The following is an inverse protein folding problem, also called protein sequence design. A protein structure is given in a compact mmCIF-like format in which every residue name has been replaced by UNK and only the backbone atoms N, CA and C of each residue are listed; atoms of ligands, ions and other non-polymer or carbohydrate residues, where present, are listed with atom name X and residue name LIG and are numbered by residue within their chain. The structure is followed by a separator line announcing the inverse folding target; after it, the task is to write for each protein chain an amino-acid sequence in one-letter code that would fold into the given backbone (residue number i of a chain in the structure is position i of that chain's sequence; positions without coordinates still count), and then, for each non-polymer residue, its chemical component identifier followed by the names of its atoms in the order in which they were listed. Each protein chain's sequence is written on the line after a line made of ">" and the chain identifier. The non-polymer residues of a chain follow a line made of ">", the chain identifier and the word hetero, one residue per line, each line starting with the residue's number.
data_IF_218471104798
#
_entry.id   IF_218471104798
#
_cell.length_a   1.000
_cell.length_b   1.000
_cell.length_c   1.000
_cell.angle_alpha   90.00
_cell.angle_beta   90.00
_cell.angle_gamma   90.00
#
_symmetry.space_group_name_H-M   'P 1'
#
loop_
_entity.id
_entity.type
_entity.pdbx_description
1 polymer ?
#
# COMPACT_ATOMS: atom_id res chain seq x y z
N UNK A 1 -18.75 -28.32 11.95
CA UNK A 1 -20.61 -28.22 11.13
C UNK A 1 -21.36 -27.43 11.57
N UNK A 2 -21.62 -26.01 11.91
CA UNK A 2 -22.84 -24.96 11.80
C UNK A 2 -22.92 -24.88 11.06
N UNK A 3 -24.36 -25.12 10.68
CA UNK A 3 -25.40 -24.98 9.53
C UNK A 3 -26.20 -23.51 9.85
N UNK A 4 -25.90 -22.52 9.82
CA UNK A 4 -27.08 -21.42 10.08
C UNK A 4 -27.85 -20.92 8.61
N UNK A 5 -28.92 -21.62 8.45
CA UNK A 5 -30.26 -21.45 7.79
C UNK A 5 -30.56 -20.22 7.51
N UNK A 6 -30.44 -18.79 7.81
CA UNK A 6 -31.18 -17.97 7.51
C UNK A 6 -31.66 -17.72 6.30
N UNK A 7 -33.35 -17.79 6.13
CA UNK A 7 -33.79 -17.72 4.70
C UNK A 7 -34.92 -16.91 4.99
N UNK A 8 -34.35 -15.39 4.91
CA UNK A 8 -35.20 -13.89 4.30
C UNK A 8 -34.05 -13.34 3.91
N UNK A 9 -33.52 -13.53 2.25
CA UNK A 9 -34.05 -11.73 1.37
C UNK A 9 -33.65 -12.27 0.03
N UNK A 10 -34.82 -11.46 -0.68
CA UNK A 10 -35.10 -11.51 -1.60
C UNK A 10 -34.28 -11.04 -2.67
N UNK A 11 -33.98 -11.70 -3.83
CA UNK A 11 -33.29 -10.95 -5.10
C UNK A 11 -33.64 -9.52 -5.39
N UNK A 12 -31.90 -9.17 -5.42
CA UNK A 12 -31.82 -7.67 -5.91
C UNK A 12 -31.58 -7.96 -7.56
N UNK A 13 -31.80 -7.23 -8.34
CA UNK A 13 -31.60 -6.94 -9.94
C UNK A 13 -30.04 -7.04 -10.23
N UNK A 14 -29.54 -8.17 -10.96
CA UNK A 14 -28.26 -7.84 -11.71
C UNK A 14 -26.66 -7.85 -10.74
N UNK A 15 -26.18 -8.48 -10.16
CA UNK A 15 -25.43 -8.40 -9.64
C UNK A 15 -24.78 -9.96 -8.98
N UNK A 16 -23.67 -9.95 -8.83
CA UNK A 16 -22.84 -11.06 -7.90
C UNK A 16 -23.74 -11.55 -6.58
N UNK A 17 -24.55 -12.58 -6.84
CA UNK A 17 -24.82 -13.46 -5.46
C UNK A 17 -24.22 -13.41 -4.32
N UNK A 18 -24.52 -13.20 -3.20
CA UNK A 18 -24.06 -12.94 -1.75
C UNK A 18 -23.43 -14.77 -1.71
N UNK A 19 -23.82 -15.26 -2.12
CA UNK A 19 -22.41 -16.88 -2.52
C UNK A 19 -21.40 -16.51 -3.01
N UNK A 20 -21.25 -15.87 -4.36
CA UNK A 20 -20.06 -15.67 -5.12
C UNK A 20 -19.04 -14.73 -4.10
N UNK A 21 -19.69 -13.82 -3.44
CA UNK A 21 -18.37 -13.05 -2.43
C UNK A 21 -18.69 -13.73 -1.28
N UNK A 22 -19.54 -14.49 -0.68
CA UNK A 22 -19.02 -15.49 0.27
C UNK A 22 -18.12 -16.82 0.36
N UNK A 23 -18.32 -17.01 -1.33
CA UNK A 23 -16.94 -18.13 -1.87
C UNK A 23 -16.09 -17.58 -2.01
N UNK A 24 -15.51 -15.75 -1.64
CA UNK A 24 -14.32 -15.48 -1.82
C UNK A 24 -14.55 -15.48 -0.05
N UNK A 25 -15.45 -15.33 0.95
CA UNK A 25 -15.40 -15.31 2.52
C UNK A 25 -15.49 -16.60 3.39
N UNK A 26 -15.61 -17.30 2.79
CA UNK A 26 -15.84 -18.70 3.98
C UNK A 26 -14.68 -19.97 4.25
N UNK A 27 -14.16 -19.39 4.57
CA UNK A 27 -12.79 -20.20 5.06
C UNK A 27 -12.81 -19.11 6.73
N UNK A 28 -13.46 -19.28 7.37
CA UNK A 28 -13.70 -19.40 9.40
C UNK A 28 -12.98 -19.90 9.94
N UNK A 29 -11.52 -20.05 9.61
CA UNK A 29 -10.52 -21.06 9.90
C UNK A 29 -9.31 -20.65 10.33
N UNK A 30 -9.39 -19.38 10.15
CA UNK A 30 -7.51 -18.62 10.10
C UNK A 30 -7.45 -18.12 11.39
N UNK A 31 -7.80 -18.48 12.62
CA UNK A 31 -7.37 -17.88 13.17
C UNK A 31 -5.96 -17.96 14.01
N UNK A 32 -5.30 -17.34 14.56
CA UNK A 32 -3.74 -17.82 14.70
C UNK A 32 -3.37 -19.39 15.16
N UNK A 33 -4.13 -19.78 15.81
CA UNK A 33 -3.89 -21.45 15.99
C UNK A 33 -4.01 -21.64 14.40
N UNK A 34 -4.71 -21.55 13.40
CA UNK A 34 -4.53 -22.21 12.39
C UNK A 34 -3.66 -21.75 11.14
N UNK A 35 -3.25 -20.73 10.92
CA UNK A 35 -2.08 -20.35 10.50
C UNK A 35 -0.85 -20.95 11.44
N UNK A 36 -0.60 -21.54 12.57
CA UNK A 36 0.57 -21.92 13.30
C UNK A 36 0.41 -23.21 13.24
N UNK A 37 -1.06 -23.78 12.77
CA UNK A 37 -0.98 -25.73 12.78
C UNK A 37 -0.92 -25.73 11.13
N UNK A 38 -1.34 -24.76 9.99
CA UNK A 38 -0.61 -25.07 8.60
C UNK A 38 0.70 -24.54 8.25
N UNK A 39 1.36 -23.87 9.21
CA UNK A 39 2.93 -23.98 9.37
C UNK A 39 3.59 -25.55 9.84
N UNK A 40 2.84 -25.78 10.28
CA UNK A 40 3.37 -27.40 10.79
C UNK A 40 3.13 -28.24 9.49
N UNK A 41 2.54 -27.86 8.94
CA UNK A 41 1.90 -28.41 7.86
C UNK A 41 2.44 -27.92 6.41
N UNK A 42 2.64 -26.36 6.05
CA UNK A 42 2.89 -25.48 5.28
C UNK A 42 4.49 -25.97 5.51
N UNK A 43 5.32 -26.01 6.36
CA UNK A 43 6.80 -26.84 6.20
C UNK A 43 6.53 -28.08 5.63
N UNK A 44 5.48 -28.73 5.05
CA UNK A 44 5.61 -29.92 4.45
C UNK A 44 5.15 -29.81 3.43
N UNK A 45 4.25 -28.71 2.76
CA UNK A 45 3.57 -28.33 1.76
C UNK A 45 3.63 -27.14 1.36
N UNK A 46 4.85 -26.66 0.46
CA UNK A 46 4.95 -25.11 -0.22
C UNK A 46 4.16 -24.64 -1.08
N UNK A 47 3.21 -25.72 -1.33
CA UNK A 47 2.30 -25.08 -2.36
C UNK A 47 0.56 -24.25 -1.69
N UNK A 48 0.87 -24.17 -0.75
CA UNK A 48 -0.07 -23.21 -0.05
C UNK A 48 0.02 -21.37 -0.31
N UNK A 49 1.24 -21.14 -0.40
CA UNK A 49 1.26 -19.43 -0.87
C UNK A 49 2.29 -19.97 -1.98
N UNK A 50 1.49 -19.60 -3.14
CA UNK A 50 1.94 -19.81 -4.74
C UNK A 50 2.63 -17.82 -4.71
N UNK A 51 3.62 -18.08 -5.07
CA UNK A 51 4.21 -16.91 -5.88
C UNK A 51 3.89 -15.40 -6.51
N UNK A 52 2.72 -15.15 -5.41
CA UNK A 52 2.29 -14.08 -5.44
C UNK A 52 2.33 -12.99 -4.79
N UNK A 53 2.57 -11.30 -5.26
CA UNK A 53 3.31 -10.60 -4.50
C UNK A 53 2.02 -9.60 -4.43
N UNK A 54 1.96 -9.05 -2.97
CA UNK A 54 1.15 -7.76 -3.02
C UNK A 54 1.76 -6.32 -3.53
N UNK A 55 1.21 -5.13 -3.57
CA UNK A 55 2.07 -4.20 -3.81
C UNK A 55 0.74 -3.28 -3.56
N UNK A 56 0.74 -2.30 -1.86
CA UNK A 56 -0.36 -1.99 -1.49
C UNK A 56 0.33 -0.23 -1.29
N UNK A 57 -0.25 0.12 -2.08
CA UNK A 57 -0.21 1.97 -2.19
C UNK A 57 -1.29 2.87 -0.77
N UNK A 58 -0.29 3.23 0.32
CA UNK A 58 -1.02 3.32 1.24
C UNK A 58 -0.93 5.32 1.03
N UNK A 59 -2.16 5.67 0.94
CA UNK A 59 -2.60 7.11 0.08
C UNK A 59 -2.68 7.94 1.74
N UNK A 60 -1.68 8.13 2.51
CA UNK A 60 -1.72 8.69 3.86
C UNK A 60 -2.60 9.77 4.00
N UNK A 61 -3.74 10.37 4.82
CA UNK A 61 -4.02 11.44 4.91
C UNK A 61 -5.18 11.52 4.89
N UNK A 62 -5.94 10.08 4.04
CA UNK A 62 -7.41 10.32 3.83
C UNK A 62 -7.96 10.79 1.95
N UNK A 63 -7.67 9.92 1.08
CA UNK A 63 -7.90 10.50 -0.19
C UNK A 63 -9.30 10.33 0.11
N UNK A 64 -10.35 11.69 -0.50
CA UNK A 64 -11.79 11.78 -1.00
C UNK A 64 -12.34 10.65 -2.12
N UNK A 65 -13.16 10.05 -1.56
CA UNK A 65 -14.25 9.17 -2.27
C UNK A 65 -14.67 9.76 -3.49
N UNK A 66 -15.26 10.85 -2.87
CA UNK A 66 -15.66 11.52 -4.53
C UNK A 66 -14.94 12.22 -5.91
N UNK A 67 -13.81 12.72 -5.19
CA UNK A 67 -12.80 13.15 -5.99
C UNK A 67 -11.69 11.93 -6.54
N UNK A 68 -12.33 10.81 -6.13
CA UNK A 68 -11.51 9.27 -6.82
C UNK A 68 -12.61 8.35 -7.71
N UNK A 69 -13.18 7.37 -6.94
CA UNK A 69 -13.89 6.68 -7.36
C UNK A 69 -15.38 6.52 -7.55
N UNK A 70 -15.94 7.22 -6.60
CA UNK A 70 -17.02 7.52 -6.54
C UNK A 70 -17.62 9.15 -6.60
N UNK A 71 -17.93 9.33 -7.88
CA UNK A 71 -18.19 11.16 -7.96
C UNK A 71 -19.72 11.02 -8.05
N UNK A 72 -20.21 12.28 -7.46
CA UNK A 72 -21.49 12.29 -7.37
C UNK A 72 -21.78 13.34 -8.11
N UNK A 73 -22.79 13.22 -9.54
CA UNK A 73 -23.54 13.82 -11.03
C UNK A 73 -24.37 14.46 -9.95
N UNK A 74 -25.58 14.07 -9.49
CA UNK A 74 -26.84 14.62 -9.79
C UNK A 74 -26.89 14.80 -8.08
N UNK A 75 -26.02 15.73 -7.52
CA UNK A 75 -25.99 16.41 -6.26
C UNK A 75 -25.74 18.03 -6.20
N UNK A 76 -26.06 18.65 -4.86
CA UNK A 76 -25.89 19.69 -5.03
C UNK A 76 -24.51 20.66 -5.27
N UNK A 77 -24.27 21.71 -5.72
CA UNK A 77 -22.88 22.10 -6.08
C UNK A 77 -21.35 22.02 -4.96
N UNK A 78 -21.88 21.40 -3.70
CA UNK A 78 -20.86 21.74 -2.36
C UNK A 78 -20.85 20.02 -1.82
N UNK A 79 -21.79 19.54 -2.64
CA UNK A 79 -21.26 17.68 -2.86
C UNK A 79 -20.53 16.99 -3.72
N UNK A 80 -20.80 17.97 -4.48
CA UNK A 80 -19.95 17.22 -6.11
C UNK A 80 -18.58 17.56 -6.18
N UNK A 81 -18.25 16.85 -7.46
CA UNK A 81 -16.38 16.70 -7.25
C UNK A 81 -16.11 17.95 -7.60
N UNK A 82 -15.22 18.89 -7.13
CA UNK A 82 -14.46 19.96 -7.36
C UNK A 82 -13.83 19.73 -8.68
N UNK A 83 -12.79 18.38 -9.13
CA UNK A 83 -12.16 18.32 -10.02
C UNK A 83 -13.42 17.78 -11.48
N UNK A 84 -14.39 17.63 -11.47
CA UNK A 84 -15.29 17.37 -11.90
C UNK A 84 -15.12 15.53 -12.73
N UNK A 85 -15.58 14.85 -13.47
CA UNK A 85 -15.89 13.56 -13.50
C UNK A 85 -15.37 13.35 -15.19
N UNK A 86 -14.87 12.24 -14.75
CA UNK A 86 -14.66 11.27 -16.26
C UNK A 86 -15.38 9.60 -16.56
N UNK A 87 -15.88 9.64 -17.62
CA UNK A 87 -15.89 8.25 -18.09
C UNK A 87 -14.99 7.28 -17.66
N UNK A 88 -15.45 6.43 -17.85
CA UNK A 88 -14.60 5.54 -17.51
C UNK A 88 -14.97 4.60 -18.51
N UNK A 89 -14.05 3.37 -19.08
CA UNK A 89 -13.84 2.53 -19.98
C UNK A 89 -15.22 1.33 -19.61
N UNK A 90 -15.35 1.41 -18.13
CA UNK A 90 -16.82 0.26 -18.16
C UNK A 90 -18.30 1.39 -18.13
N UNK A 91 -19.13 1.03 -18.94
CA UNK A 91 -20.57 1.72 -18.98
C UNK A 91 -21.10 2.05 -17.73
N UNK A 92 -21.55 3.06 -17.62
CA UNK A 92 -22.21 4.35 -16.49
C UNK A 92 -21.33 4.41 -15.70
N UNK A 93 -20.34 4.07 -15.39
CA UNK A 93 -19.23 4.02 -14.42
C UNK A 93 -18.41 5.58 -14.52
N UNK A 94 -17.97 6.18 -13.62
CA UNK A 94 -17.56 7.33 -13.32
C UNK A 94 -16.56 7.91 -12.57
N UNK A 95 -15.28 8.51 -12.81
CA UNK A 95 -14.01 8.45 -11.60
C UNK A 95 -14.23 10.01 -11.43
N UNK A 96 -13.32 10.34 -10.70
CA UNK A 96 -12.73 11.92 -10.38
C UNK A 96 -12.21 12.62 -11.63
N UNK A 97 -12.40 13.52 -11.80
CA UNK A 97 -12.15 14.46 -12.56
C UNK A 97 -10.27 14.24 -13.22
N UNK A 98 -9.72 14.19 -12.21
CA UNK A 98 -8.07 13.49 -12.26
C UNK A 98 -7.80 12.82 -12.50
N UNK A 99 -9.11 11.71 -12.34
CA UNK A 99 -8.32 9.82 -12.84
C UNK A 99 -8.39 9.75 -13.97
N UNK A 100 -8.11 10.27 -15.56
CA UNK A 100 -8.35 10.16 -16.82
C UNK A 100 -7.85 8.67 -17.14
N UNK A 101 -6.39 8.58 -17.03
CA UNK A 101 -5.63 7.18 -17.02
C UNK A 101 -6.27 6.12 -16.26
N UNK A 102 -6.63 6.24 -15.04
CA UNK A 102 -7.11 5.11 -14.92
C UNK A 102 -8.50 4.66 -14.67
N UNK A 103 -9.42 5.64 -15.21
CA UNK A 103 -10.85 5.53 -16.21
C UNK A 103 -10.52 5.31 -17.54
N UNK A 104 -9.79 5.09 -18.27
CA UNK A 104 -9.44 4.45 -19.17
C UNK A 104 -8.86 2.77 -18.91
N UNK A 105 -8.84 2.73 -18.14
CA UNK A 105 -8.19 1.16 -17.14
C UNK A 105 -9.39 0.65 -16.29
N UNK A 106 -10.22 1.21 -16.38
CA UNK A 106 -11.44 0.82 -15.38
C UNK A 106 -11.77 -0.88 -15.45
N UNK A 107 -11.98 -1.38 -16.82
CA UNK A 107 -12.05 -3.18 -17.01
C UNK A 107 -10.50 -3.82 -16.18
N UNK A 108 -9.84 -3.79 -15.94
CA UNK A 108 -8.84 -4.19 -15.15
C UNK A 108 -8.74 -4.05 -13.38
N UNK A 109 -9.80 -3.14 -13.33
CA UNK A 109 -10.30 -2.77 -11.44
C UNK A 109 -10.98 -2.90 -11.20
N UNK A 110 -11.12 -3.17 -9.33
CA UNK A 110 -12.21 -3.40 -8.82
C UNK A 110 -12.41 -2.00 -8.28
N UNK A 111 -13.46 -1.32 -7.90
CA UNK A 111 -13.67 -0.39 -6.90
C UNK A 111 -14.58 -0.71 -5.72
N UNK A 112 -14.24 -0.49 -5.09
CA UNK A 112 -15.53 -0.59 -3.65
C UNK A 112 -15.80 0.58 -2.97
N UNK A 113 -16.91 0.74 -3.24
CA UNK A 113 -17.63 1.95 -3.01
C UNK A 113 -18.49 2.16 -1.45
N UNK A 114 -18.43 1.27 -0.82
CA UNK A 114 -19.01 0.65 0.52
C UNK A 114 -17.83 0.64 1.56
N UNK A 115 -16.62 0.64 1.02
CA UNK A 115 -15.98 0.10 1.72
C UNK A 115 -15.66 1.16 3.09
N UNK A 116 -15.38 1.24 4.66
CA UNK A 116 -15.30 1.71 5.63
C UNK A 116 -14.84 1.34 6.47
N UNK A 117 -13.48 2.40 6.98
CA UNK A 117 -12.55 2.44 8.04
C UNK A 117 -13.32 2.45 9.43
N UNK A 118 -14.39 3.08 9.31
CA UNK A 118 -15.47 3.39 10.77
C UNK A 118 -14.28 4.54 11.55
N UNK A 119 -13.02 5.13 11.39
CA UNK A 119 -12.14 5.84 11.96
C UNK A 119 -11.46 7.31 11.47
N UNK A 120 -12.45 8.57 11.95
CA UNK A 120 -12.31 9.78 11.00
C UNK A 120 -11.10 10.09 11.73
N UNK A 121 -10.05 9.61 12.54
CA UNK A 121 -8.64 10.19 13.09
C UNK A 121 -7.81 9.55 12.23
N UNK A 122 -6.73 9.71 12.17
CA UNK A 122 -5.00 9.92 11.76
C UNK A 122 -4.69 7.98 12.28
N UNK A 123 -5.46 7.28 12.53
CA UNK A 123 -4.74 5.76 12.96
C UNK A 123 -5.28 5.44 12.09
N UNK A 124 -3.73 4.73 11.50
CA UNK A 124 -3.59 4.09 10.39
C UNK A 124 -3.91 2.75 10.35
N UNK A 125 -3.54 2.30 12.08
CA UNK A 125 -3.24 0.48 12.58
C UNK A 125 -4.67 -0.16 12.06
N UNK A 126 -5.93 0.35 12.32
CA UNK A 126 -7.03 -0.56 11.48
C UNK A 126 -7.14 -1.13 10.16
N UNK A 127 -6.25 -0.14 9.30
CA UNK A 127 -6.03 -0.33 7.82
C UNK A 127 -4.68 -1.45 7.71
N UNK A 128 -3.30 -0.88 8.52
CA UNK A 128 -2.80 -1.70 7.90
C UNK A 128 -2.53 -2.69 8.92
N UNK A 129 -3.26 -2.94 9.65
CA UNK A 129 -3.51 -4.92 10.12
C UNK A 129 -4.78 -5.21 10.35
N UNK A 130 -5.61 -4.85 9.44
CA UNK A 130 -6.51 -5.29 9.12
C UNK A 130 -7.63 -5.59 10.71
N UNK A 131 -7.34 -4.94 11.41
CA UNK A 131 -7.41 -4.74 13.06
C UNK A 131 -7.46 -6.46 13.29
N UNK A 132 -5.88 -6.87 13.01
CA UNK A 132 -5.85 -7.88 13.39
C UNK A 132 -5.42 -8.25 14.96
N UNK A 133 -5.65 -9.06 15.61
CA UNK A 133 -5.13 -8.99 17.01
C UNK A 133 -3.72 -8.75 17.74
N UNK A 134 -3.00 -9.38 16.71
CA UNK A 134 -1.75 -9.58 16.49
C UNK A 134 -1.05 -8.22 16.79
N UNK A 135 -1.57 -6.83 16.22
CA UNK A 135 -1.22 -5.22 16.37
C UNK A 135 0.23 -5.43 14.86
N UNK A 136 0.04 -6.87 14.20
CA UNK A 136 1.17 -6.63 13.16
C UNK A 136 0.47 -6.05 11.83
N UNK A 137 1.25 -5.15 11.05
CA UNK A 137 1.04 -4.88 9.59
C UNK A 137 0.81 -6.16 8.89
N UNK A 138 -0.07 -6.09 7.63
CA UNK A 138 -0.73 -7.19 6.73
C UNK A 138 0.86 -7.78 5.95
N UNK A 139 1.56 -6.83 6.19
CA UNK A 139 2.72 -7.30 5.15
C UNK A 139 3.47 -8.52 6.23
N UNK A 140 3.91 -7.96 7.40
CA UNK A 140 4.35 -8.72 8.56
C UNK A 140 3.38 -10.18 8.70
N UNK A 141 2.15 -9.90 8.37
CA UNK A 141 1.37 -11.37 8.59
C UNK A 141 1.50 -12.12 7.11
N UNK A 142 1.66 -11.29 6.13
CA UNK A 142 2.27 -12.00 4.80
C UNK A 142 3.67 -12.80 4.71
N UNK A 143 4.67 -12.20 5.34
CA UNK A 143 6.09 -12.57 6.31
C UNK A 143 6.04 -14.02 7.37
N UNK A 144 5.11 -13.77 7.71
CA UNK A 144 4.92 -15.14 8.55
C UNK A 144 4.02 -16.49 8.07
N UNK A 145 3.33 -15.88 7.14
CA UNK A 145 3.16 -17.42 6.41
C UNK A 145 4.23 -17.87 5.52
N UNK A 146 4.79 -16.58 4.14
CA UNK A 146 5.39 -17.31 3.05
C UNK A 146 7.05 -17.22 3.48
N UNK A 147 7.29 -16.99 5.22
CA UNK A 147 8.91 -16.56 5.08
C UNK A 147 9.16 -15.44 5.50
N UNK A 148 10.35 -15.25 6.30
CA UNK A 148 10.73 -13.52 6.02
C UNK A 148 11.21 -13.33 5.28
N UNK A 149 12.15 -14.24 3.98
CA UNK A 149 12.64 -14.50 3.11
C UNK A 149 12.26 -15.28 2.07
N UNK A 150 12.56 -14.58 1.07
CA UNK A 150 12.26 -15.55 -0.69
C UNK A 150 13.36 -16.81 0.06
N UNK A 151 12.56 -17.82 -0.47
CA UNK A 151 14.13 -19.20 -0.17
C UNK A 151 14.74 -19.24 -1.06
N UNK A 152 14.84 -18.78 -2.51
CA UNK A 152 15.39 -18.71 -3.73
C UNK A 152 16.30 -17.16 -4.33
N UNK A 153 15.91 -16.43 -3.90
CA UNK A 153 16.24 -15.21 -3.81
C UNK A 153 17.00 -14.30 -2.54
N UNK A 154 16.56 -14.72 -2.18
CA UNK A 154 16.62 -13.95 -0.26
C UNK A 154 16.18 -12.29 -0.55
N UNK A 155 15.50 -12.10 -1.37
CA UNK A 155 14.34 -10.84 -1.05
C UNK A 155 13.49 -11.08 0.27
N UNK A 156 13.85 -9.60 1.44
CA UNK A 156 12.91 -9.81 1.94
C UNK A 156 11.37 -9.94 1.38
N UNK A 157 10.43 -10.21 2.28
CA UNK A 157 8.81 -10.69 1.92
C UNK A 157 8.49 -9.51 2.22
N UNK A 158 8.87 -8.86 3.00
CA UNK A 158 8.49 -7.14 4.07
C UNK A 158 8.91 -6.14 3.53
N UNK A 159 8.48 -5.51 2.41
CA UNK A 159 9.30 -3.90 2.02
C UNK A 159 8.49 -3.17 2.69
N UNK A 160 9.22 -1.59 2.50
CA UNK A 160 8.65 -0.30 2.77
C UNK A 160 8.73 0.19 1.42
N UNK A 161 8.44 1.00 1.16
CA UNK A 161 9.12 1.89 -0.11
C UNK A 161 8.63 3.80 0.60
N UNK A 162 9.44 4.34 0.60
CA UNK A 162 9.11 5.76 0.85
C UNK A 162 9.71 6.75 0.33
N UNK A 163 9.58 8.36 -0.17
CA UNK A 163 9.74 9.07 -1.13
C UNK A 163 11.39 9.32 -1.20
N UNK A 164 12.57 8.40 -0.38
CA UNK A 164 13.61 8.49 0.10
C UNK A 164 14.48 7.45 -0.42
N UNK A 165 13.72 6.60 -0.35
CA UNK A 165 14.44 5.23 -1.17
C UNK A 165 14.43 5.65 -2.53
N UNK A 166 14.01 6.27 -3.64
CA UNK A 166 14.18 6.74 -5.24
C UNK A 166 14.88 8.00 -5.16
N UNK A 167 14.62 8.91 -4.34
CA UNK A 167 15.45 9.95 -4.31
C UNK A 167 16.41 10.30 -2.95
N UNK A 168 17.63 9.29 -3.05
CA UNK A 168 18.78 9.50 -1.77
C UNK A 168 18.79 10.89 -1.15
N UNK A 169 18.90 11.36 0.29
CA UNK A 169 19.03 12.28 0.36
C UNK A 169 18.02 13.61 0.67
N UNK A 170 17.13 13.47 0.40
CA UNK A 170 15.49 13.69 0.57
C UNK A 170 14.54 14.45 1.53
N UNK A 171 14.83 15.64 2.19
CA UNK A 171 14.41 16.02 2.88
C UNK A 171 13.47 16.63 3.23
N UNK A 172 12.27 15.59 3.84
CA UNK A 172 10.97 15.98 3.58
C UNK A 172 10.67 16.77 5.24
N UNK A 173 10.17 17.47 5.17
CA UNK A 173 9.82 18.22 6.56
C UNK A 173 8.51 17.43 6.85
N UNK A 174 8.59 17.75 8.47
CA UNK A 174 7.33 17.21 9.71
C UNK A 174 6.92 18.24 10.32
N UNK A 175 5.65 19.11 10.18
CA UNK A 175 5.80 19.98 11.03
C UNK A 175 5.40 19.61 12.29
N UNK A 176 4.89 18.40 12.69
CA UNK A 176 5.38 17.65 13.84
C UNK A 176 5.64 16.03 13.99
N UNK A 177 6.13 15.82 14.83
CA UNK A 177 6.71 14.20 15.45
C UNK A 177 5.79 13.18 15.30
N UNK A 178 4.15 13.45 15.73
CA UNK A 178 3.51 12.73 15.97
C UNK A 178 2.60 12.52 14.97
N UNK A 179 2.48 13.14 13.56
CA UNK A 179 1.47 12.72 12.62
C UNK A 179 2.73 12.67 11.16
N UNK A 180 3.94 12.83 11.51
CA UNK A 180 5.50 12.67 10.57
C UNK A 180 5.70 11.42 9.38
N UNK A 181 6.62 11.33 8.64
CA UNK A 181 6.77 9.74 8.04
C UNK A 181 7.81 8.78 8.77
N UNK A 182 8.48 9.17 9.67
CA UNK A 182 9.09 8.59 11.30
C UNK A 182 7.84 7.63 11.81
N UNK A 183 6.64 8.38 12.13
CA UNK A 183 5.21 7.30 12.91
C UNK A 183 4.89 6.13 12.16
N UNK A 184 4.98 7.38 10.46
CA UNK A 184 3.99 6.13 9.07
C UNK A 184 5.21 4.89 9.01
N UNK A 185 6.60 5.17 8.67
CA UNK A 185 7.60 4.10 8.08
C UNK A 185 7.57 2.67 9.86
N UNK A 186 7.24 3.39 10.94
CA UNK A 186 7.60 2.42 11.88
C UNK A 186 6.02 1.66 12.12
N UNK A 187 4.91 2.04 12.10
CA UNK A 187 3.58 1.60 12.04
C UNK A 187 3.73 0.46 10.63
N UNK A 188 3.97 1.36 9.36
CA UNK A 188 3.50 -0.21 8.05
C UNK A 188 4.65 -1.16 8.05
N UNK A 189 5.60 -0.59 8.54
CA UNK A 189 6.73 -1.84 8.92
C UNK A 189 6.58 -2.98 10.00
N UNK A 190 5.74 -2.39 11.09
CA UNK A 190 5.86 -3.30 12.44
C UNK A 190 5.22 -4.43 12.50
N UNK A 191 5.48 -5.25 12.95
CA UNK A 191 5.70 -6.50 13.09
C UNK A 191 4.41 -6.79 14.23
N UNK A 192 4.33 -6.08 15.11
CA UNK A 192 3.22 -6.69 16.23
C UNK A 192 3.96 -7.44 17.60
N UNK A 193 2.81 -7.95 17.50
CA UNK A 193 3.19 -9.29 18.85
C UNK A 193 3.89 -10.99 17.98
N UNK A 194 4.12 -10.78 16.53
CA UNK A 194 4.98 -11.63 15.28
C UNK A 194 6.44 -11.84 16.15
N UNK A 195 7.07 -10.61 16.38
CA UNK A 195 8.40 -10.80 16.73
C UNK A 195 9.43 -9.76 15.61
N UNK A 196 10.42 -9.24 15.98
CA UNK A 196 11.45 -8.45 15.25
C UNK A 196 11.60 -9.51 13.59
N UNK A 197 11.91 -9.87 13.54
CA UNK A 197 12.33 -11.11 12.09
C UNK A 197 10.52 -10.85 11.48
N UNK A 198 9.85 -10.36 11.58
CA UNK A 198 9.09 -10.04 10.61
C UNK A 198 8.41 -8.62 10.15
N UNK A 199 9.77 -8.25 11.20
CA UNK A 199 9.53 -6.61 10.55
C UNK A 199 9.50 -5.73 9.30
N UNK A 200 9.07 -5.22 8.75
CA UNK A 200 9.50 -4.35 7.24
C UNK A 200 10.69 -3.60 6.79
N UNK A 201 11.68 -4.08 6.34
CA UNK A 201 12.67 -3.48 5.88
C UNK A 201 12.12 -2.20 5.05
N UNK A 202 12.15 -1.40 5.84
CA UNK A 202 12.19 0.33 5.31
C UNK A 202 13.18 0.97 4.33
N UNK A 203 13.07 1.26 2.65
CA UNK A 203 13.93 2.10 2.15
C UNK A 203 13.87 3.23 2.41
N UNK A 204 15.30 3.64 2.77
CA UNK A 204 14.97 5.01 3.28
C UNK A 204 16.08 5.62 2.35
N UNK A 205 16.91 4.99 1.54
CA UNK A 205 17.82 5.50 0.58
C UNK A 205 19.29 6.33 1.33
N UNK A 206 19.37 5.94 2.30
CA UNK A 206 20.38 6.69 3.46
C UNK A 206 21.60 5.65 2.71
N UNK A 207 22.59 6.64 2.44
CA UNK A 207 24.26 6.37 1.90
C UNK A 207 24.54 4.53 2.80
N UNK A 208 24.24 4.69 3.65
CA UNK A 208 24.64 3.68 4.56
C UNK A 208 23.54 2.01 4.20
N UNK A 209 22.67 2.51 4.23
CA UNK A 209 21.72 1.32 3.49
C UNK A 209 21.91 0.85 2.51
N UNK A 210 21.87 1.36 1.21
CA UNK A 210 22.60 1.10 0.23
C UNK A 210 24.32 0.52 0.46
N UNK A 211 24.58 1.23 1.06
CA UNK A 211 26.23 0.86 1.13
C UNK A 211 25.94 -0.94 1.63
N UNK A 212 25.14 -0.89 2.26
CA UNK A 212 25.06 -2.28 3.19
C UNK A 212 24.74 -3.40 2.22
N UNK A 213 23.90 -2.90 0.78
CA UNK A 213 23.56 -4.04 0.16
C UNK A 213 25.22 -4.40 -0.44
N UNK A 214 26.23 -3.50 -0.64
CA UNK A 214 27.08 -4.05 -1.22
C UNK A 214 27.93 -4.62 -0.64
N UNK A 215 28.39 -5.70 -1.21
CA UNK A 215 30.09 -6.68 -0.53
C UNK A 215 31.06 -5.62 -0.59
N UNK A 216 31.75 -5.60 0.52
CA UNK A 216 32.85 -4.71 0.59
C UNK A 216 34.14 -6.09 0.49
N UNK A 217 33.46 -6.74 1.00
CA UNK A 217 34.92 -8.06 0.96
C UNK A 217 34.48 -8.75 -0.96
N UNK A 218 35.66 -9.86 -1.06
CA UNK A 218 36.17 -10.98 -1.97
C UNK A 218 34.53 -12.00 -1.55
N UNK A 219 33.32 -12.68 -2.34
CA UNK A 219 32.39 -13.25 -2.18
C UNK A 219 33.06 -14.34 -1.72
N UNK A 220 34.20 -14.83 -1.84
CA UNK A 220 34.75 -16.26 -1.54
C UNK A 220 35.15 -16.14 0.05
N UNK A 221 35.99 -14.75 0.43
CA UNK A 221 36.02 -14.58 1.80
C UNK A 221 35.40 -14.43 2.69
N UNK A 222 34.02 -13.59 2.36
CA UNK A 222 32.32 -13.31 2.79
C UNK A 222 31.87 -14.84 2.92
N UNK A 223 31.74 -15.79 1.94
CA UNK A 223 31.31 -17.29 2.47
C UNK A 223 32.06 -17.74 3.30
N UNK A 224 33.36 -18.10 3.43
CA UNK A 224 34.65 -18.48 4.26
C UNK A 224 34.38 -18.22 5.82
N UNK A 225 34.45 -16.75 5.63
CA UNK A 225 33.50 -16.31 7.05
C UNK A 225 32.18 -16.76 7.80
N UNK A 226 31.51 -16.37 6.77
CA UNK A 226 30.25 -16.88 7.09
C UNK A 226 30.13 -18.29 7.64
N UNK A 227 30.73 -19.14 6.88
CA UNK A 227 30.86 -20.73 7.46
C UNK A 227 31.39 -20.99 8.67
N UNK A 228 32.62 -20.02 8.90
CA UNK A 228 33.26 -19.92 9.92
C UNK A 228 32.31 -19.65 11.59
N UNK A 229 31.72 -18.63 10.87
CA UNK A 229 30.51 -18.53 11.99
C UNK A 229 29.42 -19.36 12.04
N UNK A 230 28.84 -20.16 11.21
CA UNK A 230 27.91 -20.81 11.29
C UNK A 230 28.34 -22.52 12.04
N UNK A 231 29.95 -23.08 11.84
CA UNK A 231 30.34 -23.81 12.82
C UNK A 231 30.72 -23.34 14.07
N UNK A 232 30.84 -22.01 14.58
CA UNK A 232 31.08 -21.52 16.26
C UNK A 232 29.58 -21.21 16.63
N UNK A 233 28.96 -20.96 15.92
CA UNK A 233 27.06 -20.52 16.52
C UNK A 233 26.31 -22.01 16.96
N UNK A 234 26.82 -23.30 15.70
CA UNK A 234 26.70 -24.08 16.35
C UNK A 234 27.17 -25.09 17.37
N UNK A 235 28.47 -24.41 18.01
CA UNK A 235 28.73 -24.60 19.37
C UNK A 235 28.05 -24.05 20.12
N UNK A 236 27.85 -22.72 20.38
CA UNK A 236 26.74 -22.17 20.85
C UNK A 236 25.33 -22.24 21.15
N UNK A 237 25.01 -22.80 20.52
CA UNK A 237 23.27 -23.64 19.95
C UNK A 237 23.42 -24.63 20.86
N UNK A 238 24.04 -25.86 21.36
CA UNK A 238 24.67 -26.34 22.02
C UNK A 238 24.76 -26.23 23.49
N UNK A 239 25.15 -24.93 24.01
CA UNK A 239 25.20 -24.24 25.14
C UNK A 239 23.97 -23.46 25.23
N UNK A 240 23.10 -23.03 24.71
CA UNK A 240 22.02 -21.64 24.59
C UNK A 240 20.37 -22.93 24.75
N UNK A 241 20.17 -22.62 26.05
CA UNK A 241 18.57 -23.12 26.72
C UNK A 241 18.05 -22.19 26.80
N UNK A 242 17.95 -21.07 26.16
CA UNK A 242 17.13 -19.56 26.33
C UNK A 242 16.35 -19.42 24.90
N UNK A 243 16.90 -20.39 23.56
CA UNK A 243 16.60 -19.98 22.19
C UNK A 243 16.61 -18.43 21.54
N UNK A 244 17.34 -17.51 22.36
CA UNK A 244 18.17 -16.23 21.92
C UNK A 244 18.93 -16.19 20.78
N UNK A 245 20.01 -17.37 20.57
CA UNK A 245 21.07 -17.05 19.18
C UNK A 245 20.48 -17.53 18.68
N UNK A 246 19.24 -18.25 18.24
CA UNK A 246 18.43 -19.02 17.31
C UNK A 246 17.60 -17.31 16.55
N UNK A 247 17.18 -16.54 16.88
CA UNK A 247 16.92 -15.11 16.09
C UNK A 247 17.94 -14.59 15.70
N UNK A 248 19.15 -14.37 16.71
CA UNK A 248 20.06 -13.66 15.84
C UNK A 248 20.61 -14.34 14.93
N UNK A 249 20.93 -15.56 14.81
CA UNK A 249 21.44 -16.31 13.49
C UNK A 249 20.51 -16.36 12.18
N UNK A 250 18.90 -16.39 12.54
CA UNK A 250 18.05 -16.17 11.70
C UNK A 250 18.31 -14.64 10.81
N UNK A 251 18.56 -13.81 11.39
CA UNK A 251 19.10 -11.91 11.01
C UNK A 251 20.14 -12.27 10.53
N UNK A 252 21.21 -12.45 10.22
CA UNK A 252 22.43 -12.70 10.17
C UNK A 252 22.36 -13.68 8.74
N UNK A 253 22.01 -14.97 8.79
CA UNK A 253 21.64 -15.67 7.32
C UNK A 253 20.97 -15.01 6.59
N UNK A 254 20.04 -13.48 6.58
CA UNK A 254 19.17 -12.86 5.75
C UNK A 254 20.11 -11.97 5.84
N UNK A 255 20.65 -11.36 6.45
CA UNK A 255 21.71 -10.54 5.77
C UNK A 255 22.85 -10.74 4.57
N UNK A 256 23.20 -12.24 4.94
CA UNK A 256 24.12 -13.01 4.07
C UNK A 256 23.27 -13.07 2.62
N UNK A 257 22.38 -13.50 3.06
CA UNK A 257 21.15 -14.20 1.62
C UNK A 257 21.39 -12.96 0.57
N UNK A 258 20.70 -11.73 1.06
CA UNK A 258 20.23 -10.62 0.89
C UNK A 258 21.96 -9.88 -0.12
N UNK A 259 23.13 -10.10 0.54
CA UNK A 259 23.91 -9.86 -0.30
C UNK A 259 24.95 -10.52 -1.44
N UNK A 260 24.72 -11.93 -0.88
CA UNK A 260 25.33 -12.86 -2.02
C UNK A 260 24.66 -12.91 -3.48
N UNK A 261 23.44 -12.62 -3.09
CA UNK A 261 22.51 -13.23 -4.33
C UNK A 261 21.68 -12.60 -5.76
N UNK A 262 22.45 -10.72 -5.07
CA UNK A 262 22.44 -9.62 -6.58
C UNK A 262 20.93 -8.80 -6.26
N UNK A 263 20.29 -9.15 -4.74
CA UNK A 263 18.96 -8.47 -4.66
C UNK A 263 19.50 -7.08 -4.58
N UNK A 264 20.55 -6.49 -4.76
CA UNK A 264 20.60 -4.75 -4.40
C UNK A 264 20.58 -4.89 -6.06
N UNK A 265 20.33 -5.01 -7.33
CA UNK A 265 20.02 -5.02 -8.74
C UNK A 265 18.25 -4.84 -8.20
N UNK A 266 18.03 -4.85 -7.45
CA UNK A 266 16.25 -5.31 -7.96
C UNK A 266 16.28 -3.01 -7.13
N UNK A 267 17.22 -3.02 -6.50
CA UNK A 267 17.03 -1.83 -5.76
C UNK A 267 17.46 -0.39 -6.61
N UNK A 268 18.10 -0.93 -7.66
CA UNK A 268 18.96 0.06 -9.19
C UNK A 268 17.91 0.16 -9.80
N UNK A 269 17.37 1.85 -9.79
CA UNK A 269 16.46 1.90 -10.81
C UNK A 269 17.24 2.37 -12.11
N UNK A 270 18.39 2.60 -11.84
CA UNK A 270 19.20 2.55 -12.94
C UNK A 270 19.36 1.70 -14.38
N UNK A 271 19.20 0.76 -13.49
CA UNK A 271 19.16 -0.82 -14.77
C UNK A 271 18.09 -1.34 -15.54
N UNK A 272 16.59 -0.24 -15.10
CA UNK A 272 16.05 -0.04 -15.73
C UNK A 272 15.68 0.41 -17.29
N UNK A 273 14.85 -0.29 -18.08
CA UNK A 273 14.91 0.11 -19.51
C UNK A 273 14.77 1.82 -19.49
N UNK A 274 15.32 2.58 -19.95
CA UNK A 274 14.70 4.22 -19.84
C UNK A 274 13.52 4.34 -20.30
N UNK A 275 12.72 4.10 -21.29
CA UNK A 275 11.40 3.97 -21.92
C UNK A 275 10.73 3.49 -20.60
N UNK A 276 10.99 2.68 -19.80
CA UNK A 276 10.14 2.18 -19.06
C UNK A 276 10.37 3.27 -17.87
N UNK A 277 11.40 3.81 -17.22
CA UNK A 277 11.15 4.93 -16.29
C UNK A 277 10.55 6.10 -16.83
N UNK A 278 10.90 6.61 -17.87
CA UNK A 278 10.33 7.74 -18.29
C UNK A 278 8.15 7.24 -18.42
N UNK A 279 7.92 6.12 -18.73
CA UNK A 279 6.84 6.02 -18.84
C UNK A 279 6.36 6.32 -17.51
N UNK A 280 7.21 5.83 -16.60
CA UNK A 280 6.76 6.28 -14.48
C UNK A 280 6.85 7.53 -13.97
N UNK A 281 7.56 8.00 -15.16
CA UNK A 281 8.33 9.35 -14.75
C UNK A 281 6.61 10.45 -13.99
N UNK A 282 6.36 10.58 -13.06
CA UNK A 282 5.53 11.80 -12.62
C UNK A 282 6.26 13.11 -11.96
N UNK A 283 7.43 13.56 -12.35
CA UNK A 283 8.51 14.38 -12.42
C UNK A 283 7.57 15.93 -12.72
N UNK A 284 7.46 15.73 -13.78
CA UNK A 284 6.54 16.68 -14.48
C UNK A 284 4.93 17.28 -14.47
N UNK A 285 4.47 16.60 -13.15
CA UNK A 285 3.53 16.80 -13.04
C UNK A 285 2.85 18.08 -11.53
N UNK A 286 4.21 18.57 -11.41
CA UNK A 286 4.58 19.49 -10.45
C UNK A 286 5.71 19.37 -10.16
N UNK A 287 6.17 20.82 -9.46
CA UNK A 287 7.71 21.12 -8.94
C UNK A 287 7.39 20.97 -7.71
N UNK A 288 8.43 20.45 -6.95
CA UNK A 288 8.34 19.66 -5.72
C UNK A 288 8.87 21.37 -4.97
N UNK A 289 10.27 22.18 -5.82
CA UNK A 289 9.65 23.15 -5.03
C UNK A 289 9.26 24.30 -4.55
N UNK A 290 7.54 24.40 -5.24
CA UNK A 290 6.90 24.99 -4.94
C UNK A 290 6.28 24.98 -4.10
N UNK A 291 6.11 24.14 -3.24
CA UNK A 291 5.74 23.51 -1.79
C UNK A 291 6.74 23.18 -0.68
N UNK A 292 7.82 22.92 -0.96
CA UNK A 292 9.16 22.85 -0.05
C UNK A 292 9.76 23.99 0.35
N UNK A 293 10.01 24.83 -0.54
CA UNK A 293 10.70 25.96 -0.33
C UNK A 293 10.37 27.34 -0.04
N UNK A 294 8.42 27.47 0.23
CA UNK A 294 8.27 28.83 0.31
C UNK A 294 7.60 29.27 -0.76
N UNK A 295 8.06 28.73 -2.09
CA UNK A 295 7.25 28.89 -2.94
C UNK A 295 6.17 29.83 -3.39
N UNK A 296 5.19 29.24 -2.72
CA UNK A 296 3.73 29.43 -3.03
C UNK A 296 3.23 30.18 -0.98
N UNK A 297 2.78 31.61 -1.16
CA UNK A 297 2.52 32.33 0.08
C UNK A 297 0.17 31.88 -0.40
N UNK A 298 -0.12 32.08 0.66
CA UNK A 298 -1.66 32.22 0.84
C UNK A 298 -1.65 33.37 2.32
N UNK A 299 -3.35 33.61 1.73
CA UNK A 299 -3.60 34.49 2.73
C UNK A 299 -4.15 34.04 3.88
N UNK A 300 -4.14 33.96 4.87
CA UNK A 300 -4.67 33.47 6.09
C UNK A 300 -4.93 34.15 6.94
N UNK A 301 -6.00 35.11 7.41
CA UNK A 301 -6.45 35.95 8.56
C UNK A 301 -5.69 37.13 7.56
N UNK A 302 -5.51 37.61 6.87
CA UNK A 302 -5.00 39.01 6.70
C UNK A 302 -2.74 38.93 6.51
N UNK A 303 -2.76 37.73 6.80
CA UNK A 303 -0.78 37.30 6.92
C UNK A 303 -0.74 36.57 5.89
N UNK A 304 0.28 36.61 4.81
CA UNK A 304 1.21 35.73 4.85
C UNK A 304 1.62 34.56 5.25
N UNK A 305 0.99 33.58 4.98
CA UNK A 305 1.49 31.87 5.33
C UNK A 305 2.16 31.33 4.42
N UNK A 306 3.30 30.81 4.52
CA UNK A 306 4.04 30.04 3.83
C UNK A 306 3.00 28.48 3.71
N UNK A 307 2.96 27.96 2.22
CA UNK A 307 2.53 26.72 1.93
C UNK A 307 3.62 25.95 1.98
N UNK A 308 4.16 24.90 3.89
CA UNK A 308 4.55 24.38 3.62
C UNK A 308 4.29 22.85 3.74
N UNK A 309 4.86 22.51 2.66
CA UNK A 309 3.92 21.26 2.14
C UNK A 309 5.50 20.14 1.97
N UNK A 310 6.06 20.79 2.57
CA UNK A 310 7.64 19.89 2.65
C UNK A 310 7.52 18.21 2.49
N UNK A 311 5.99 17.86 2.53
CA UNK A 311 5.90 16.20 2.62
C UNK A 311 5.56 16.08 1.28
N UNK A 312 5.30 16.40 0.26
CA UNK A 312 4.78 16.53 -1.09
C UNK A 312 6.06 16.11 -1.79
N UNK A 313 5.85 14.87 -2.75
CA UNK A 313 6.92 14.54 -3.74
C UNK A 313 6.32 14.28 -4.46
N UNK A 314 6.95 14.16 -5.87
CA UNK A 314 6.70 13.97 -7.49
C UNK A 314 7.11 12.79 -7.68
N UNK A 315 7.22 11.75 -7.41
CA UNK A 315 7.85 10.67 -6.89
C UNK A 315 7.67 9.50 -6.94
N UNK A 316 6.21 9.13 -6.84
CA UNK A 316 5.00 8.20 -6.79
C UNK A 316 5.03 7.30 -7.65
N UNK A 317 5.48 7.68 -9.01
CA UNK A 317 5.90 7.09 -10.36
C UNK A 317 7.52 6.07 -10.31
N UNK A 318 8.52 6.82 -9.60
CA UNK A 318 9.71 6.26 -9.34
C UNK A 318 9.42 5.02 -8.13
N UNK A 319 8.48 5.43 -7.64
CA UNK A 319 8.33 4.82 -6.44
C UNK A 319 7.24 3.29 -6.86
N UNK A 320 6.18 3.80 -7.32
CA UNK A 320 5.80 2.37 -8.24
C UNK A 320 7.17 1.58 -9.02
N UNK A 321 7.40 2.08 -9.38
CA UNK A 321 8.45 1.14 -10.37
C UNK A 321 9.29 0.43 -9.75
N UNK A 322 9.78 0.97 -8.74
CA UNK A 322 10.41 -0.22 -7.92
C UNK A 322 9.77 -1.20 -6.96
N UNK A 323 8.91 -0.49 -6.84
CA UNK A 323 7.64 -1.72 -6.15
C UNK A 323 7.53 -3.14 -6.71
N UNK A 324 6.99 -2.63 -8.34
CA UNK A 324 7.17 -3.42 -9.30
C UNK A 324 8.06 -4.55 -9.61
N UNK A 325 10.06 -4.38 -9.36
CA UNK A 325 10.95 -4.63 -9.65
C UNK A 325 11.44 -5.39 -8.28
N UNK A 326 11.34 -5.34 -7.58
CA UNK A 326 10.73 -5.78 -6.20
C UNK A 326 10.00 -7.08 -6.05
N UNK A 327 9.09 -6.98 -6.45
CA UNK A 327 7.78 -8.12 -6.99
C UNK A 327 8.41 -8.80 -7.74
N UNK A 328 8.91 -8.80 -8.59
CA UNK A 328 9.89 -9.10 -10.00
C UNK A 328 11.13 -10.03 -9.09
N UNK A 329 11.20 -9.55 -8.18
CA UNK A 329 12.56 -10.24 -7.07
C UNK A 329 12.31 -11.21 -6.43
N UNK A 330 11.03 -10.93 -6.14
CA UNK A 330 10.67 -12.17 -5.27
C UNK A 330 9.83 -11.51 -3.80
N UNK A 331 9.81 -10.38 -3.76
CA UNK A 331 9.63 -9.63 -2.20
C UNK A 331 7.82 -10.07 -2.24
N UNK A 332 7.44 -10.45 -0.91
CA UNK A 332 6.15 -10.95 -1.29
C UNK A 332 4.65 -9.99 -0.93
N UNK A 333 5.18 -8.78 -0.75
CA UNK A 333 4.61 -7.66 -0.13
C UNK A 333 5.09 -6.16 0.30
N UNK A 334 5.66 -5.45 -0.91
CA UNK A 334 6.25 -4.30 -1.01
C UNK A 334 4.73 -3.17 -0.76
N UNK A 335 5.19 -2.19 1.19
CA UNK A 335 4.15 -1.12 1.16
C UNK A 335 4.42 0.32 0.74
N UNK A 336 4.12 0.63 -0.43
CA UNK A 336 4.27 2.07 -0.62
C UNK A 336 3.36 3.15 -0.38
N UNK A 337 4.28 4.67 0.45
CA UNK A 337 3.69 5.52 1.31
C UNK A 337 3.58 6.45 0.29
N UNK A 338 2.39 7.17 0.36
CA UNK A 338 1.96 8.15 -0.17
C UNK A 338 1.64 9.45 0.80
N UNK A 339 2.34 10.29 0.91
CA UNK A 339 1.74 11.45 2.20
C UNK A 339 0.76 12.36 1.97
N UNK A 340 0.57 12.90 3.06
CA UNK A 340 -0.20 14.12 2.63
C UNK A 340 -1.33 14.19 2.05
N UNK A 341 -2.19 13.33 1.77
CA UNK A 341 -3.40 13.06 1.40
C UNK A 341 -4.50 14.18 2.23
N UNK A 342 -4.46 14.47 3.44
CA UNK A 342 -4.85 16.07 4.01
C UNK A 342 -5.42 17.11 3.78
N UNK A 343 -6.31 17.33 2.97
CA UNK A 343 -7.53 18.35 2.35
C UNK A 343 -8.08 19.19 3.15
N UNK A 344 -7.43 20.15 3.88
CA UNK A 344 -8.30 20.40 5.53
C UNK A 344 -8.90 21.58 4.36
N UNK A 345 -7.94 22.56 3.67
CA UNK A 345 -7.81 23.69 2.99
C UNK A 345 -7.82 24.72 3.74
N UNK A 346 -7.90 26.28 3.32
CA UNK A 346 -7.68 27.20 4.66
C UNK A 346 -6.38 27.57 5.74
N UNK A 347 -5.33 26.48 5.08
CA UNK A 347 -4.16 26.72 5.97
C UNK A 347 -2.81 26.24 5.12
N UNK A 348 -1.90 26.91 5.41
CA UNK A 348 -0.51 26.79 4.83
C UNK A 348 -0.26 25.31 4.62
N UNK A 349 -0.54 24.62 5.23
CA UNK A 349 0.19 22.99 5.56
C UNK A 349 -0.82 22.22 5.40
N UNK A 350 -2.28 22.67 5.02
CA UNK A 350 -3.07 21.54 3.97
C UNK A 350 -4.05 22.49 3.26
N UNK A 351 -3.57 22.25 1.93
CA UNK A 351 -4.13 22.89 1.15
C UNK A 351 -5.90 21.99 0.74
N UNK A 352 -6.43 22.94 0.11
CA UNK A 352 -8.21 22.06 -0.15
C UNK A 352 -7.51 21.21 -1.24
N UNK A 353 -9.18 20.31 -1.18
CA UNK A 353 -8.70 18.97 -2.23
C UNK A 353 -8.87 19.48 -3.73
N UNK A 354 -9.32 20.57 -4.32
CA UNK A 354 -8.66 20.72 -5.16
C UNK A 354 -7.35 20.82 -5.94
N UNK A 355 -6.71 21.49 -4.86
CA UNK A 355 -4.88 21.14 -5.16
C UNK A 355 -4.31 20.45 -5.13
N UNK A 356 -5.22 19.22 -3.87
CA UNK A 356 -4.32 18.52 -3.72
C UNK A 356 -4.98 16.82 -4.57
N UNK A 357 -6.18 17.22 -5.41
CA UNK A 357 -6.25 15.95 -6.59
C UNK A 357 -5.54 16.80 -7.71
N UNK A 358 -5.20 18.07 -8.15
CA UNK A 358 -4.53 18.36 -9.37
C UNK A 358 -2.85 18.16 -8.98
N UNK A 359 -2.56 17.65 -7.97
CA UNK A 359 -1.07 17.33 -7.27
C UNK A 359 -1.18 16.06 -7.36
N UNK A 360 -1.35 15.85 -6.11
CA UNK A 360 -1.31 13.92 -5.66
C UNK A 360 -2.10 13.00 -6.86
N UNK A 361 -3.67 13.41 -6.67
CA UNK A 361 -3.85 12.65 -7.38
C UNK A 361 -3.69 12.56 -9.02
N UNK A 362 -3.67 13.69 -9.61
CA UNK A 362 -3.02 13.06 -10.95
C UNK A 362 -1.31 12.80 -10.68
N UNK A 363 -0.66 12.41 -9.77
CA UNK A 363 0.30 11.79 -9.78
C UNK A 363 -0.21 10.20 -9.55
N UNK A 364 -1.14 9.84 -8.30
CA UNK A 364 -1.44 8.94 -8.59
C UNK A 364 -1.95 8.04 -9.91
N UNK A 365 -2.59 8.87 -10.63
CA UNK A 365 -3.20 8.73 -11.81
C UNK A 365 -2.69 8.10 -12.78
N UNK A 366 -1.32 8.92 -12.62
CA UNK A 366 0.16 8.63 -13.54
C UNK A 366 0.74 7.21 -13.49
N UNK A 367 1.12 7.34 -12.17
CA UNK A 367 2.19 6.06 -11.20
C UNK A 367 1.07 5.04 -11.22
N UNK A 368 -0.15 4.80 -10.85
CA UNK A 368 -0.80 3.33 -11.22
C UNK A 368 -1.04 2.96 -12.39
N UNK A 369 -1.28 4.24 -13.69
CA UNK A 369 -1.22 3.43 -14.76
C UNK A 369 -0.29 3.17 -15.07
N UNK A 370 0.66 3.44 -15.29
CA UNK A 370 2.04 3.15 -15.83
C UNK A 370 2.32 1.84 -15.16
N UNK A 371 1.94 1.58 -13.81
CA UNK A 371 2.27 0.58 -12.98
C UNK A 371 1.19 -1.03 -13.75
N UNK A 372 -0.12 -0.34 -13.89
CA UNK A 372 -0.61 -1.61 -14.45
C UNK A 372 -0.62 -1.92 -16.22
N UNK A 373 0.09 -0.79 -16.90
CA UNK A 373 0.43 -1.59 -18.31
C UNK A 373 1.50 -1.79 -18.42
N UNK A 374 2.48 -1.63 -17.38
CA UNK A 374 4.01 -2.10 -17.01
C UNK A 374 3.58 -3.83 -16.40
N UNK A 375 2.98 -4.00 -15.35
CA UNK A 375 2.31 -5.31 -15.04
C UNK A 375 2.21 -6.03 -16.21
N UNK A 376 0.66 -6.07 -17.16
CA UNK A 376 0.30 -6.29 -18.12
C UNK A 376 1.32 -7.10 -19.30
N UNK A 377 2.22 -5.69 -19.29
CA UNK A 377 3.01 -6.10 -20.46
C UNK A 377 3.88 -7.15 -20.32
N UNK A 378 4.33 -7.15 -19.07
CA UNK A 378 5.31 -8.28 -18.70
C UNK A 378 4.75 -9.74 -18.17
N UNK A 379 3.49 -9.51 -18.15
CA UNK A 379 2.30 -11.10 -17.99
C UNK A 379 2.46 -10.85 -16.83
N UNK A 380 2.63 -10.23 -15.49
CA UNK A 380 2.34 -10.14 -14.06
C UNK A 380 1.11 -9.73 -13.18
N UNK A 381 0.02 -9.44 -14.18
CA UNK A 381 -1.14 -9.65 -13.69
C UNK A 381 -1.70 -10.56 -12.67
N UNK A 382 -1.38 -11.85 -12.92
CA UNK A 382 -1.64 -12.73 -12.15
C UNK A 382 -1.20 -13.00 -11.14
N UNK A 383 0.08 -12.45 -11.22
CA UNK A 383 0.88 -12.34 -10.12
C UNK A 383 1.23 -11.73 -8.44
N UNK A 384 0.61 -10.40 -8.93
CA UNK A 384 0.76 -8.79 -8.19
C UNK A 384 -0.35 -8.71 -8.31
N UNK A 385 -1.22 -8.69 -6.94
CA UNK A 385 -1.77 -7.80 -6.14
C UNK A 385 -1.80 -6.37 -5.62
N UNK A 386 -1.81 -5.40 -6.62
CA UNK A 386 -2.17 -4.10 -6.56
C UNK A 386 -3.65 -3.51 -5.56
N UNK A 387 -3.33 -3.36 -4.42
CA UNK A 387 -4.04 -2.55 -3.46
C UNK A 387 -3.97 -0.93 -3.53
N UNK A 388 -4.85 -0.16 -3.03
CA UNK A 388 -4.79 1.35 -3.07
C UNK A 388 -5.86 1.81 -2.40
N UNK A 389 -5.39 2.74 -1.34
CA UNK A 389 -6.52 2.99 0.01
C UNK A 389 -6.03 3.59 0.58
N UNK A 390 -6.43 4.66 2.01
CA UNK A 390 -6.51 5.71 2.95
C UNK A 390 -6.65 4.92 4.48
N UNK A 391 -6.10 5.32 5.25
CA UNK A 391 -7.07 5.12 6.73
C UNK A 391 -8.31 6.20 6.57
N UNK A 392 -8.78 6.86 6.04
CA UNK A 392 -10.01 7.60 5.78
C UNK A 392 -10.19 7.95 4.58
N UNK A 393 -11.16 8.33 4.19
CA UNK A 393 -11.74 9.47 3.12
C UNK A 393 -12.25 10.39 3.91
N UNK A 394 -12.61 11.46 2.93
CA UNK A 394 -13.22 12.77 3.39
C UNK A 394 -14.71 13.29 3.16
N UNK A 395 -14.83 13.88 4.42
CA UNK A 395 -16.24 14.66 4.44
C UNK A 395 -16.78 15.22 2.75
N UNK A 396 -18.37 14.54 2.08
CA UNK A 396 -18.76 15.14 0.96
C UNK A 396 -18.75 16.74 0.48
N UNK A 397 -18.96 17.28 1.73
CA UNK A 397 -19.00 18.63 1.79
C UNK A 397 -18.15 19.55 2.17
N UNK A 398 -17.64 20.63 1.38
CA UNK A 398 -16.87 21.57 0.61
C UNK A 398 -17.15 22.49 1.97
N UNK A 399 -16.18 22.79 2.87
CA UNK A 399 -16.11 23.96 3.46
C UNK A 399 -16.20 25.48 3.38
N UNK A 400 -14.78 25.30 2.31
CA UNK A 400 -13.96 26.77 1.75
C UNK A 400 -13.67 27.17 0.55
N UNK A 401 -13.51 27.93 -0.04
CA UNK A 401 -13.15 28.41 -0.86
C UNK A 401 -12.04 27.35 -1.96
N UNK A 402 -11.19 26.81 -0.99
CA UNK A 402 -10.35 25.96 -1.31
C UNK A 402 -10.95 23.99 -1.63
N UNK A 403 -12.31 24.32 -1.31
CA UNK A 403 -12.87 23.10 -1.00
C UNK A 403 -12.14 22.09 -0.10
N UNK A 404 -11.64 22.43 0.81
CA UNK A 404 -11.17 21.86 1.75
C UNK A 404 -12.44 20.96 2.45
N UNK A 405 -12.01 19.49 3.24
CA UNK A 405 -12.71 18.48 3.45
C UNK A 405 -12.48 18.25 4.81
N UNK A 406 -13.17 17.77 5.81
CA UNK A 406 -12.99 16.89 7.06
C UNK A 406 -12.79 15.27 6.95
N UNK A 407 -12.20 14.54 7.99
CA UNK A 407 -12.00 13.60 7.85
C UNK A 407 -12.91 13.06 8.00
N UNK A 408 -12.89 11.38 7.49
CA UNK A 408 -14.53 10.68 7.13
C UNK A 408 -14.62 8.88 6.79
N UNK A 409 -14.45 8.43 8.06
CA UNK A 409 -14.06 6.88 8.15
C UNK A 409 -15.42 6.14 7.94
N UNK A 410 -16.75 6.72 7.58
CA UNK A 410 -17.89 6.43 6.63
C UNK A 410 -17.92 5.51 5.46
N UNK A 411 -16.58 6.36 4.64
CA UNK A 411 -16.57 6.00 3.62
C UNK A 411 -14.87 6.30 2.98
N UNK A 412 -14.13 5.20 2.81
CA UNK A 412 -12.92 5.12 1.95
C UNK A 412 -12.69 4.38 0.80
N UNK A 413 -11.99 5.39 -0.19
CA UNK A 413 -11.59 4.53 -1.12
C UNK A 413 -10.96 3.90 -1.55
N UNK A 414 -11.23 2.90 -2.27
CA UNK A 414 -10.52 1.12 -1.99
C UNK A 414 -10.50 0.65 -3.81
N UNK A 415 -9.47 0.94 -4.20
CA UNK A 415 -9.07 -0.07 -5.47
C UNK A 415 -8.32 -1.27 -5.50
N UNK A 416 -8.90 -2.19 -6.43
CA UNK A 416 -7.75 -3.31 -6.09
C UNK A 416 -7.77 -3.59 -7.73
N UNK A 417 -6.19 -4.69 -8.22
CA UNK A 417 -6.33 -4.66 -9.36
C UNK A 417 -5.17 -5.80 -9.17
N UNK A 418 -4.88 -6.92 -10.41
CA UNK A 418 -4.63 -8.26 -10.75
C UNK A 418 -4.74 -9.23 -9.56
N UNK A 419 -3.87 -9.68 -9.02
CA UNK A 419 -3.45 -11.00 -8.24
C UNK A 419 -4.53 -12.15 -8.59
N UNK A 420 -5.15 -12.40 -10.27
CA UNK A 420 -5.41 -13.04 -10.42
C UNK A 420 -7.28 -13.02 -10.15
N UNK A 421 -7.54 -12.23 -9.58
CA UNK A 421 -9.03 -11.75 -9.15
C UNK A 421 -9.46 -11.34 -10.51
N UNK A 422 -10.87 -11.62 -10.55
CA UNK A 422 -12.23 -10.69 -11.30
C UNK A 422 -12.17 -9.08 -11.48
N UNK A 423 -11.74 -8.70 -12.52
CA UNK A 423 -11.60 -6.97 -12.69
C UNK A 423 -13.13 -6.83 -13.43
N UNK A 424 -13.24 -5.23 -13.39
CA UNK A 424 -13.82 -4.92 -14.38
C UNK A 424 -15.32 -4.62 -13.69
N UNK A 425 -14.59 -4.51 -12.24
CA UNK A 425 -16.01 -4.52 -11.07
C UNK A 425 -16.48 -2.85 -10.13
N UNK A 426 -17.47 -2.78 -10.13
CA UNK A 426 -17.97 -1.84 -8.83
C UNK A 426 -18.35 -2.45 -8.17
N UNK A 427 -18.10 -2.62 -6.51
CA UNK A 427 -18.54 -3.02 -5.50
C UNK A 427 -19.06 -2.12 -4.82
N UNK A 428 -20.17 -2.60 -4.23
CA UNK A 428 -20.67 -1.71 -3.22
C UNK A 428 -21.21 -0.78 -3.93
N UNK A 429 -22.56 0.55 -2.96
CA UNK A 429 -22.83 1.30 -3.23
C UNK A 429 -22.60 2.25 -2.28
N UNK A 430 -22.53 3.63 -2.24
CA UNK A 430 -22.00 4.62 -1.32
C UNK A 430 -23.99 5.35 -1.33
N UNK A 431 -24.27 6.16 -0.76
CA UNK A 431 -26.20 7.03 -0.69
C UNK A 431 -25.44 8.37 -1.62
N UNK A 432 -26.51 8.63 -1.92
CA UNK A 432 -26.69 9.80 -2.71
C UNK A 432 -25.63 10.85 -3.11
N UNK A 433 -25.07 11.31 -1.63
CA UNK A 433 -24.19 11.76 -1.37
C UNK A 433 -22.67 12.06 -0.68
N UNK A 434 -22.75 10.96 -1.06
CA UNK A 434 -21.13 10.20 -0.81
C UNK A 434 -20.86 9.97 0.36
N UNK A 435 -22.09 10.01 1.77
CA UNK A 435 -21.50 10.03 3.07
C UNK A 435 -21.53 8.77 3.72
N UNK A 436 -22.02 8.04 3.61
CA UNK A 436 -22.21 6.51 3.96
C UNK A 436 -22.14 5.38 3.16
N UNK A 437 -22.22 3.73 3.21
CA UNK A 437 -22.39 3.47 2.38
C UNK A 437 -24.11 2.90 2.36
N UNK A 438 -24.36 2.77 1.57
CA UNK A 438 -26.30 2.55 0.80
C UNK A 438 -26.29 0.82 0.41
N UNK A 439 -24.89 0.44 0.18
CA UNK A 439 -25.08 -1.31 0.73
C UNK A 439 -24.15 -1.90 1.99
N UNK A 440 -23.84 -3.12 2.02
CA UNK A 440 -23.23 -4.02 2.38
C UNK A 440 -21.46 -3.23 2.74
N UNK A 441 -21.30 -2.72 3.84
CA UNK A 441 -20.00 -2.23 4.63
C UNK A 441 -18.99 -3.24 4.55
N UNK A 442 -17.86 -2.91 3.67
CA UNK A 442 -16.58 -3.60 3.79
C UNK A 442 -15.75 -2.97 4.39
N UNK A 443 -15.23 -3.62 5.45
CA UNK A 443 -14.27 -2.74 6.93
C UNK A 443 -12.89 -3.14 6.21
N UNK A 444 -12.11 -3.17 7.07
CA UNK A 444 -10.37 -3.08 7.21
C UNK A 444 -9.99 -4.87 7.19
N UNK A 445 -10.60 -5.46 7.48
CA UNK A 445 -10.57 -6.89 7.69
C UNK A 445 -10.80 -7.69 6.11
N UNK A 446 -11.73 -7.20 5.42
CA UNK A 446 -11.74 -7.28 3.90
C UNK A 446 -10.42 -7.05 3.25
N UNK A 447 -9.80 -6.14 3.26
CA UNK A 447 -8.52 -5.94 2.62
C UNK A 447 -7.46 -7.11 2.73
N UNK A 448 -7.34 -7.23 4.36
CA UNK A 448 -6.65 -7.94 4.89
C UNK A 448 -6.62 -9.45 4.47
N UNK A 449 -8.08 -10.15 3.94
CA UNK A 449 -8.48 -10.87 3.80
C UNK A 449 -8.49 -11.45 2.17
N UNK A 450 -8.65 -10.50 1.59
CA UNK A 450 -8.39 -10.48 -0.48
C UNK A 450 -6.68 -10.31 -0.54
N UNK A 451 -5.61 -10.17 0.03
CA UNK A 451 -4.28 -10.27 0.03
C UNK A 451 -4.10 -11.62 0.32
N UNK A 452 -4.94 -12.08 1.55
CA UNK A 452 -4.24 -13.62 1.88
C UNK A 452 -5.08 -14.70 0.74
N UNK A 453 -5.90 -14.26 0.30
CA UNK A 453 -6.44 -14.94 -0.71
C UNK A 453 -6.26 -15.07 -2.42
N UNK A 454 -5.34 -14.17 -2.48
CA UNK A 454 -4.64 -14.01 -3.77
C UNK A 454 -3.48 -14.84 -3.89
N UNK A 455 -3.05 -15.34 -2.35
CA UNK A 455 -1.64 -16.21 -2.26
C UNK A 455 -2.28 -17.86 -2.26
N UNK A 456 -3.45 -18.09 -2.64
CA UNK A 456 -4.20 -19.05 -2.68
C UNK A 456 -4.99 -19.53 -4.16
N UNK A 457 -5.16 -18.49 -4.33
CA UNK A 457 -5.73 -18.54 -6.22
C UNK A 457 -4.63 -18.67 -7.61
#
# INVERSE_FOLDING_TARGET
>A
MLTVTDQRFAQGPAGMRRRDFLRIGSLGGLALPGLLATRSQAAMDQSVFKNKSVVFLFLQGGPPQIETFDPKLDVASDNRSCTGEVRTSLPGVWFGGTLSRLAQRADRLAVVRSFATNDSSHNHLPILTGRHPSGAAMAAMCALGSGAFHPVTGMPMNTVIVPEAVQPGLKLGSPTPTFGLPRIKQQVAGAGRLGSSYKGLVLDGSPDQLSNFDLKVPRDRFTDRFQLLRQLDGLKRRMDRAGEVNAMSQVERQAYDLLLRGVSDAFDLSREDPKTIARYDTSHLFRMADYHEGGKYFLFNGKKKLVDQARWTNLLGKEMLLARRLCEAGCGFVTVVDSSWDFHGGGANNPGTLVGMQTLGAQMDHAVAAFLDDVKARGLSDKILLIVTGEMGRTPIKKNRDAGTDHHGALTPLLISGGGLKMGQVIGRSDRTGSYPASEPYGPETVSYTHLRAHET
#
